data_IF_645838716584
#
_entry.id   IF_645838716584
#
_cell.length_a   1.000
_cell.length_b   1.000
_cell.length_c   1.000
_cell.angle_alpha   90.00
_cell.angle_beta   90.00
_cell.angle_gamma   90.00
#
_symmetry.space_group_name_H-M   'P 1'
#
loop_
_entity.id
_entity.type
_entity.pdbx_description
1 polymer ?
#
# COMPACT_ATOMS: atom_id res chain seq x y z
N UNK A 1 36.76 -4.76 43.37
CA UNK A 1 36.44 -5.13 41.70
C UNK A 1 34.81 -5.26 42.00
N UNK A 2 34.10 -4.08 41.70
CA UNK A 2 32.95 -4.35 41.30
C UNK A 2 32.87 -4.31 39.88
N UNK A 3 31.85 -4.98 39.39
CA UNK A 3 31.77 -5.42 37.72
C UNK A 3 30.57 -4.39 37.61
N UNK A 4 30.52 -3.53 36.10
CA UNK A 4 29.53 -2.70 36.03
C UNK A 4 28.98 -3.53 34.76
N UNK A 5 27.48 -4.43 35.22
CA UNK A 5 26.88 -4.77 34.10
C UNK A 5 26.01 -3.94 33.01
N UNK A 6 26.38 -3.35 32.14
CA UNK A 6 26.35 -2.60 30.98
C UNK A 6 24.74 -3.38 30.17
N UNK A 7 23.53 -3.01 31.23
CA UNK A 7 21.97 -3.54 30.41
C UNK A 7 21.64 -2.85 29.25
N UNK A 8 22.55 -2.98 27.75
CA UNK A 8 22.16 -2.57 26.58
C UNK A 8 20.70 -2.59 25.96
N UNK A 9 19.68 -1.73 27.14
CA UNK A 9 18.43 -1.51 26.19
C UNK A 9 18.44 -1.19 24.87
N UNK A 10 18.61 -2.36 24.05
CA UNK A 10 17.67 -2.24 22.81
C UNK A 10 16.28 -1.48 22.54
N UNK A 11 16.03 -0.15 22.56
CA UNK A 11 15.32 0.80 22.29
C UNK A 11 14.63 0.17 20.88
N UNK A 12 13.88 -0.85 20.77
CA UNK A 12 12.84 -1.22 19.55
C UNK A 12 11.90 -0.10 19.29
N UNK A 13 12.47 1.29 18.63
CA UNK A 13 11.53 2.02 17.88
C UNK A 13 10.46 1.25 17.32
N UNK A 14 9.13 1.59 17.78
CA UNK A 14 8.03 0.86 16.51
C UNK A 14 8.17 2.00 15.82
N UNK A 15 8.71 1.98 14.87
CA UNK A 15 8.48 3.26 13.77
C UNK A 15 7.90 2.92 12.87
N UNK A 16 6.72 3.55 12.55
CA UNK A 16 5.68 2.75 11.73
C UNK A 16 5.62 4.27 10.38
N UNK A 17 5.66 3.21 9.25
CA UNK A 17 5.42 4.09 7.95
C UNK A 17 4.04 4.62 7.45
N UNK A 18 4.45 5.28 7.26
CA UNK A 18 2.72 6.59 6.89
C UNK A 18 2.97 7.01 5.77
N UNK A 19 1.77 6.73 5.24
CA UNK A 19 1.95 6.92 3.81
C UNK A 19 0.18 7.05 2.81
N UNK A 20 -0.06 7.83 1.88
CA UNK A 20 -1.23 7.31 1.01
C UNK A 20 -0.73 6.94 -0.19
N UNK A 21 -1.60 6.54 -1.14
CA UNK A 21 -1.31 6.25 -2.45
C UNK A 21 -2.29 7.27 -2.94
N UNK A 22 -1.09 8.84 -3.68
CA UNK A 22 -2.00 9.59 -3.96
C UNK A 22 -2.94 9.39 -5.14
N UNK A 23 -2.29 8.85 -6.48
CA UNK A 23 -2.24 8.60 -7.79
C UNK A 23 -1.52 7.38 -8.23
N UNK A 24 -2.61 6.75 -9.15
CA UNK A 24 -4.29 6.68 -9.10
C UNK A 24 -4.45 6.77 -7.35
N UNK A 25 -5.51 7.18 -6.84
CA UNK A 25 -6.07 7.88 -5.63
C UNK A 25 -6.59 6.54 -4.62
N UNK A 26 -6.08 6.53 -3.79
CA UNK A 26 -6.70 4.24 -3.11
C UNK A 26 -8.36 4.96 -2.55
N UNK A 27 -8.66 4.01 -1.96
CA UNK A 27 -10.20 3.67 -1.68
C UNK A 27 -10.48 4.70 -0.58
N UNK A 28 -9.11 5.17 0.61
CA UNK A 28 -9.08 5.62 1.78
C UNK A 28 -8.53 6.75 1.43
N UNK A 29 -7.82 6.98 0.12
CA UNK A 29 -7.82 8.76 -0.44
C UNK A 29 -8.68 9.22 -0.82
N UNK A 30 -9.78 8.76 -1.87
CA UNK A 30 -10.38 8.69 -2.79
C UNK A 30 -11.12 10.78 -2.50
N UNK A 31 -11.50 10.81 -1.70
CA UNK A 31 -12.14 12.01 -0.65
C UNK A 31 -11.53 13.62 -0.13
N UNK A 32 -9.91 12.65 -0.45
CA UNK A 32 -9.01 14.07 -0.36
C UNK A 32 -8.69 14.34 -1.93
N UNK A 33 -9.26 13.30 -3.37
CA UNK A 33 -8.84 13.43 -4.64
C UNK A 33 -10.38 14.39 -5.18
N UNK A 34 -11.56 14.62 -4.30
CA UNK A 34 -12.42 15.44 -5.05
C UNK A 34 -13.80 14.16 -4.60
N UNK A 35 -13.23 13.14 -4.87
CA UNK A 35 -14.68 11.95 -4.80
C UNK A 35 -15.44 12.08 -3.81
N UNK A 36 -16.67 11.82 -4.08
CA UNK A 36 -17.87 11.78 -3.22
C UNK A 36 -17.91 10.45 -2.13
N UNK A 37 -17.06 10.17 -1.29
CA UNK A 37 -16.52 8.67 -0.93
C UNK A 37 -16.27 9.13 1.20
N UNK A 38 -16.60 8.11 1.76
CA UNK A 38 -17.21 8.39 2.82
C UNK A 38 -14.98 8.81 3.56
N UNK A 39 -15.19 9.77 4.23
CA UNK A 39 -13.86 10.76 5.12
C UNK A 39 -12.95 9.09 5.65
N UNK A 40 -11.92 8.83 5.47
CA UNK A 40 -11.08 8.64 6.06
C UNK A 40 -9.75 9.37 6.32
N UNK A 41 -9.93 10.35 8.00
CA UNK A 41 -8.55 11.17 8.13
C UNK A 41 -7.31 10.18 8.23
N UNK A 42 -7.33 9.24 8.78
CA UNK A 42 -6.69 8.23 8.87
C UNK A 42 -5.49 6.87 7.56
N UNK A 43 -6.19 7.72 6.50
CA UNK A 43 -6.02 7.23 4.78
C UNK A 43 -4.47 6.83 4.82
N UNK A 44 -3.52 7.80 5.73
CA UNK A 44 -2.41 7.45 5.85
C UNK A 44 -1.74 6.30 6.59
N UNK A 45 -2.39 5.35 7.41
CA UNK A 45 -2.27 4.35 8.35
C UNK A 45 -2.49 3.03 7.59
N UNK A 46 -3.17 2.81 6.68
CA UNK A 46 -3.05 1.28 6.08
C UNK A 46 -1.89 -0.07 6.39
N UNK A 47 -1.43 0.38 7.49
CA UNK A 47 -0.44 -0.73 7.94
C UNK A 47 -0.81 -1.69 8.58
N UNK A 48 -1.73 -3.02 8.27
CA UNK A 48 -2.00 -3.81 8.58
C UNK A 48 -2.53 -3.93 9.81
N UNK A 49 -2.26 -2.63 10.64
CA UNK A 49 -3.08 -2.67 12.36
C UNK A 49 -2.24 -2.25 12.77
N UNK A 50 -1.10 -2.31 12.58
CA UNK A 50 0.57 -1.37 13.38
C UNK A 50 1.30 -2.74 13.36
N UNK A 51 3.13 -2.60 13.84
CA UNK A 51 3.74 -3.16 13.79
C UNK A 51 3.12 -4.73 14.88
N UNK A 52 2.80 -4.37 15.99
CA UNK A 52 2.26 -5.21 17.10
C UNK A 52 0.97 -6.04 16.65
N UNK A 53 0.27 -5.49 15.93
CA UNK A 53 -1.41 -6.30 15.15
C UNK A 53 -0.37 -6.91 14.13
N UNK A 54 0.84 -6.72 12.90
CA UNK A 54 0.91 -7.41 11.99
C UNK A 54 1.82 -8.61 12.62
N UNK A 55 2.79 -8.66 12.80
CA UNK A 55 3.85 -8.66 13.06
C UNK A 55 4.00 -10.31 14.25
N UNK A 56 3.49 -9.44 15.36
CA UNK A 56 3.47 -10.32 16.86
C UNK A 56 2.25 -10.79 16.87
N UNK A 57 1.21 -10.84 16.45
CA UNK A 57 -0.12 -11.43 16.76
C UNK A 57 -0.90 -12.14 16.00
N UNK A 58 -0.43 -11.70 14.37
CA UNK A 58 -0.64 -12.13 13.41
C UNK A 58 0.18 -12.86 12.78
N UNK A 59 1.37 -12.70 12.90
CA UNK A 59 2.74 -13.54 12.06
C UNK A 59 2.69 -13.44 10.80
N UNK A 60 2.63 -12.07 10.41
CA UNK A 60 3.17 -10.96 9.45
C UNK A 60 1.82 -11.34 8.16
N UNK A 61 0.25 -11.43 8.86
CA UNK A 61 -0.74 -11.84 8.00
C UNK A 61 -1.05 -10.20 7.76
N UNK A 62 -1.71 -10.03 6.47
CA UNK A 62 -2.37 -8.56 6.56
C UNK A 62 -3.27 -8.97 5.73
N UNK A 63 -4.72 -7.93 5.69
CA UNK A 63 -5.63 -7.56 4.32
C UNK A 63 -4.76 -6.95 2.96
N UNK A 64 -5.65 -7.39 2.18
CA UNK A 64 -5.37 -7.16 0.77
C UNK A 64 -4.99 -5.94 0.46
N UNK A 65 -5.89 -5.20 1.35
CA UNK A 65 -5.94 -3.59 1.42
C UNK A 65 -5.27 -2.73 2.74
N UNK A 66 -4.55 -3.56 3.19
CA UNK A 66 -3.60 -2.87 4.65
C UNK A 66 -4.60 -2.44 5.49
N UNK A 67 -5.84 -3.38 5.93
CA UNK A 67 -6.69 -3.56 7.19
C UNK A 67 -6.27 -4.63 7.78
N UNK A 68 -6.33 -4.53 9.05
CA UNK A 68 -5.69 -5.55 10.33
C UNK A 68 -6.53 -6.82 9.46
N UNK A 69 -5.40 -7.76 9.57
CA UNK A 69 -5.76 -9.41 9.30
C UNK A 69 -6.97 -10.13 9.74
N UNK A 70 -7.39 -9.82 11.12
CA UNK A 70 -8.11 -10.08 11.46
C UNK A 70 -9.82 -9.40 11.38
N UNK A 71 -9.86 -8.22 10.72
CA UNK A 71 -11.06 -7.60 10.68
C UNK A 71 -11.72 -8.07 9.82
N UNK A 72 -13.22 -8.01 9.79
CA UNK A 72 -14.10 -8.42 9.17
C UNK A 72 -16.04 -7.81 9.11
N UNK A 73 -16.30 -7.17 7.98
CA UNK A 73 -15.35 -7.04 6.47
C UNK A 73 -14.53 -6.27 6.92
N UNK A 74 -13.36 -6.26 5.87
CA UNK A 74 -12.17 -5.38 5.81
C UNK A 74 -12.79 -4.26 5.25
N UNK A 75 -12.26 -2.85 6.22
CA UNK A 75 -13.24 -1.54 5.59
C UNK A 75 -12.95 -1.40 3.92
N UNK A 76 -11.22 -1.42 3.40
CA UNK A 76 -10.62 -0.92 2.20
C UNK A 76 -10.84 -2.41 1.32
N UNK A 77 -11.51 -3.82 1.73
CA UNK A 77 -11.60 -4.73 0.82
C UNK A 77 -13.31 -4.56 0.37
N UNK A 78 -13.82 -5.20 -0.94
CA UNK A 78 -14.70 -5.45 -0.90
C UNK A 78 -15.79 -5.78 -0.59
N UNK A 79 -17.27 -4.92 -0.78
CA UNK A 79 -18.42 -4.64 0.75
C UNK A 79 -17.48 -3.97 2.29
N UNK A 80 -16.47 -3.81 1.88
CA UNK A 80 -16.26 -2.77 3.20
C UNK A 80 -16.76 -1.38 3.14
N UNK A 81 -16.71 -0.82 4.05
CA UNK A 81 -17.01 0.90 3.89
C UNK A 81 -16.25 1.81 3.20
N UNK A 82 -15.32 1.40 2.83
CA UNK A 82 -14.14 2.88 1.82
C UNK A 82 -14.44 2.00 0.26
N UNK A 83 -14.61 1.04 0.42
CA UNK A 83 -14.60 0.02 -0.84
C UNK A 83 -16.08 0.59 -2.15
N UNK A 84 -16.16 1.83 -2.12
CA UNK A 84 -17.58 2.55 -3.11
C UNK A 84 -17.75 1.81 -4.70
N UNK A 85 -16.75 1.23 -4.95
CA UNK A 85 -16.81 0.44 -5.96
C UNK A 85 -16.81 1.59 -7.73
N UNK A 86 -16.17 2.84 -7.24
CA UNK A 86 -16.20 4.22 -7.92
C UNK A 86 -14.92 3.85 -8.49
N UNK A 87 -14.25 3.66 -9.87
CA UNK A 87 -14.04 3.78 -10.92
C UNK A 87 -12.83 4.83 -10.88
N UNK A 88 -11.61 5.51 -10.44
CA UNK A 88 -10.94 6.41 -10.62
C UNK A 88 -10.42 6.75 -11.68
N UNK A 89 -9.52 5.96 -12.13
CA UNK A 89 -8.78 5.83 -13.52
C UNK A 89 -9.34 5.24 -14.65
N UNK A 90 -8.95 5.68 -15.61
CA UNK A 90 -8.96 4.40 -17.12
C UNK A 90 -7.47 4.88 -17.65
N UNK A 91 -7.15 3.28 -18.40
CA UNK A 91 -5.58 3.34 -18.80
C UNK A 91 -6.09 2.41 -19.92
N UNK A 92 -5.05 2.47 -20.45
CA UNK A 92 -4.98 1.50 -21.89
C UNK A 92 -4.20 0.46 -21.09
N UNK A 93 -4.01 -1.04 -22.03
CA UNK A 93 -3.58 -1.75 -21.52
C UNK A 93 -1.80 -1.67 -22.48
N UNK A 94 -0.72 -2.02 -21.35
CA UNK A 94 0.41 -1.62 -21.33
C UNK A 94 0.95 -0.43 -21.45
N UNK A 95 0.25 0.36 -20.91
CA UNK A 95 0.26 2.02 -20.73
C UNK A 95 1.41 2.27 -19.58
N UNK A 96 2.52 3.34 -20.17
CA UNK A 96 3.18 3.93 -18.98
C UNK A 96 2.24 5.33 -18.03
N UNK A 97 2.34 4.88 -16.72
CA UNK A 97 1.22 5.90 -15.89
C UNK A 97 1.89 6.28 -15.01
N UNK A 98 1.67 8.14 -14.62
CA UNK A 98 1.92 8.55 -13.51
C UNK A 98 1.66 7.84 -12.01
N UNK A 99 2.49 7.52 -11.47
CA UNK A 99 2.23 6.78 -9.67
C UNK A 99 2.69 8.38 -9.08
N UNK A 100 1.56 7.78 -7.94
CA UNK A 100 2.07 9.22 -6.83
C UNK A 100 2.02 8.72 -5.69
N UNK A 101 2.83 8.65 -4.88
CA UNK A 101 2.83 8.30 -3.02
C UNK A 101 3.01 9.46 -2.40
N UNK A 102 2.01 9.89 -1.27
CA UNK A 102 2.50 10.82 -0.71
C UNK A 102 2.92 10.43 0.57
N UNK A 103 4.13 10.88 1.14
CA UNK A 103 4.71 10.24 2.30
C UNK A 103 4.69 11.30 3.36
N UNK A 104 3.94 10.52 4.16
CA UNK A 104 3.70 11.62 5.51
C UNK A 104 4.71 11.26 6.80
N UNK A 105 5.42 10.05 7.03
CA UNK A 105 6.42 9.45 7.34
C UNK A 105 7.34 8.89 6.95
N UNK A 106 8.73 9.04 6.43
CA UNK A 106 9.55 8.19 5.55
C UNK A 106 10.57 7.23 6.45
N UNK A 107 10.48 6.07 6.14
CA UNK A 107 11.49 5.13 6.81
C UNK A 107 12.06 4.07 5.82
N UNK A 108 12.52 4.58 4.58
CA UNK A 108 13.19 4.16 3.44
C UNK A 108 12.88 3.27 2.81
N UNK A 109 13.41 2.58 2.58
CA UNK A 109 12.86 0.86 2.06
C UNK A 109 12.36 1.36 0.15
N UNK A 110 11.35 0.27 -0.21
CA UNK A 110 10.64 0.58 -1.33
C UNK A 110 9.25 0.55 -1.66
N UNK A 111 8.55 0.88 -2.90
CA UNK A 111 7.59 0.54 -2.95
C UNK A 111 7.52 -0.38 -4.17
N UNK A 112 6.10 -1.33 -3.98
CA UNK A 112 5.80 -2.11 -5.43
C UNK A 112 4.65 -1.74 -5.82
N UNK A 113 4.36 -2.52 -7.31
CA UNK A 113 3.13 -1.75 -7.62
C UNK A 113 2.66 -3.01 -8.08
N UNK A 114 0.72 -3.69 -8.17
CA UNK A 114 0.58 -4.89 -8.85
C UNK A 114 -0.80 -4.81 -8.82
N UNK A 115 -1.30 -5.38 -9.82
CA UNK A 115 -2.65 -5.18 -10.20
C UNK A 115 -3.43 -6.69 -10.43
N UNK A 116 -4.59 -6.83 -10.15
CA UNK A 116 -5.50 -7.68 -10.71
C UNK A 116 -7.27 -7.10 -11.42
N UNK A 117 -7.20 -8.02 -12.56
CA UNK A 117 -8.06 -7.81 -13.15
C UNK A 117 -9.32 -8.54 -12.11
N UNK A 118 -10.68 -7.91 -11.88
CA UNK A 118 -11.69 -8.20 -10.70
C UNK A 118 -12.99 -8.36 -11.47
N UNK A 119 -13.10 -7.09 -12.41
CA UNK A 119 -14.37 -7.31 -13.01
C UNK A 119 -15.97 -7.01 -11.81
N UNK A 120 -15.54 -7.19 -10.60
CA UNK A 120 -17.01 -7.15 -10.07
C UNK A 120 -16.16 -6.52 -8.94
N UNK A 121 -17.22 -5.35 -8.74
CA UNK A 121 -16.99 -4.55 -7.50
C UNK A 121 -17.29 -5.25 -6.37
N UNK A 122 -17.90 -5.64 -5.99
CA UNK A 122 -18.52 -6.83 -4.92
C UNK A 122 -17.51 -7.67 -4.35
N UNK A 123 -16.63 -8.67 -5.13
CA UNK A 123 -16.13 -9.42 -5.09
C UNK A 123 -14.29 -9.20 -4.21
N UNK A 124 -14.05 -9.17 -3.31
CA UNK A 124 -12.97 -8.88 -3.45
C UNK A 124 -11.58 -10.16 -3.54
N UNK A 125 -10.67 -9.34 -3.91
CA UNK A 125 -9.70 -9.81 -4.97
C UNK A 125 -8.86 -10.61 -4.26
N UNK A 126 -8.06 -11.24 -4.64
CA UNK A 126 -6.88 -12.06 -3.57
C UNK A 126 -5.24 -11.63 -3.86
N UNK A 127 -4.43 -12.01 -3.14
CA UNK A 127 -2.86 -11.72 -3.19
C UNK A 127 -2.21 -12.25 -4.30
N UNK A 128 -3.23 -13.44 -4.48
CA UNK A 128 -2.65 -14.43 -5.88
C UNK A 128 -2.75 -14.20 -7.14
N UNK A 129 -4.19 -13.46 -7.39
CA UNK A 129 -4.38 -12.16 -8.13
C UNK A 129 -3.04 -11.35 -8.50
N UNK A 130 -3.25 -10.63 -7.31
CA UNK A 130 -1.86 -9.47 -7.80
C UNK A 130 -1.07 -9.77 -7.85
N UNK A 131 -0.38 -10.80 -7.27
CA UNK A 131 1.37 -11.36 -7.54
C UNK A 131 1.52 -11.63 -8.87
N UNK A 132 0.22 -11.80 -9.96
CA UNK A 132 0.25 -12.70 -11.27
C UNK A 132 0.56 -10.89 -12.28
N UNK A 133 0.35 -9.87 -11.62
CA UNK A 133 0.53 -8.91 -12.57
C UNK A 133 1.06 -7.55 -11.92
N UNK A 134 2.66 -7.53 -12.24
CA UNK A 134 3.36 -6.82 -11.36
C UNK A 134 3.52 -5.51 -12.15
N UNK A 135 3.69 -4.02 -11.41
CA UNK A 135 3.62 -2.84 -12.32
C UNK A 135 4.89 -2.53 -11.85
N UNK A 136 5.83 -2.91 -12.99
CA UNK A 136 6.85 -2.10 -12.97
C UNK A 136 7.55 -0.97 -13.09
N UNK A 137 8.06 -0.39 -12.16
CA UNK A 137 8.68 1.43 -12.09
C UNK A 137 9.56 0.97 -13.22
N UNK A 138 8.94 2.29 -14.24
CA UNK A 138 10.28 2.85 -15.19
C UNK A 138 11.57 3.37 -14.85
N UNK A 139 12.43 2.54 -15.57
CA UNK A 139 13.83 3.08 -15.28
C UNK A 139 14.60 2.43 -14.07
N UNK A 140 13.73 1.34 -13.11
CA UNK A 140 14.24 0.85 -12.09
C UNK A 140 14.52 -0.87 -12.64
N UNK A 141 15.76 -1.31 -12.33
CA UNK A 141 16.30 -2.82 -12.15
C UNK A 141 15.46 -3.63 -11.84
N UNK A 142 14.84 -3.34 -10.48
CA UNK A 142 14.16 -4.61 -9.57
C UNK A 142 12.68 -4.01 -10.01
N UNK A 143 12.27 -3.14 -10.76
CA UNK A 143 11.22 -2.43 -10.83
C UNK A 143 10.39 -2.14 -9.98
N UNK A 144 11.12 -1.72 -8.25
CA UNK A 144 10.75 -0.67 -7.66
C UNK A 144 11.28 -0.03 -7.32
N UNK A 145 10.25 1.43 -6.71
CA UNK A 145 10.84 2.52 -6.61
C UNK A 145 11.44 2.34 -4.94
N UNK A 146 12.69 2.92 -5.11
CA UNK A 146 13.66 3.11 -3.51
C UNK A 146 13.00 4.52 -3.03
N UNK A 147 12.90 4.32 -1.84
CA UNK A 147 12.62 6.08 -1.32
C UNK A 147 13.78 5.84 -0.83
N UNK A 148 14.35 7.45 -0.93
CA UNK A 148 15.69 7.82 -0.45
C UNK A 148 15.31 8.56 1.02
N UNK A 149 16.11 8.67 1.88
CA UNK A 149 16.44 8.72 3.47
C UNK A 149 15.76 10.59 3.67
N UNK A 150 15.95 11.35 2.60
CA UNK A 150 15.04 12.40 2.92
C UNK A 150 13.95 13.06 2.20
N UNK A 151 12.82 12.11 1.63
CA UNK A 151 11.95 12.08 0.58
C UNK A 151 10.69 11.80 1.55
N UNK A 152 9.80 13.35 2.06
CA UNK A 152 8.65 13.54 2.71
C UNK A 152 7.71 14.10 1.28
N UNK A 153 6.51 14.04 1.95
CA UNK A 153 5.61 14.54 0.70
C UNK A 153 5.32 13.86 -0.33
N UNK A 154 4.76 14.34 -1.73
CA UNK A 154 4.30 13.87 -2.84
C UNK A 154 5.48 13.72 -3.64
N UNK A 155 5.77 12.07 -4.08
CA UNK A 155 6.29 11.55 -4.73
C UNK A 155 5.93 11.13 -6.18
N UNK A 156 6.67 11.26 -7.26
CA UNK A 156 5.86 10.99 -8.16
C UNK A 156 7.26 10.52 -9.75
N UNK A 157 6.53 9.29 -9.73
CA UNK A 157 7.28 8.08 -10.62
C UNK A 157 6.31 7.23 -11.73
N UNK A 158 6.81 7.38 -12.64
CA UNK A 158 6.29 6.34 -13.93
C UNK A 158 6.22 4.89 -14.00
N UNK A 159 4.61 4.36 -13.75
CA UNK A 159 4.64 2.62 -13.72
C UNK A 159 4.13 2.17 -15.44
N UNK A 160 5.25 1.20 -15.51
CA UNK A 160 4.31 0.33 -16.60
C UNK A 160 3.41 -0.50 -16.67
N UNK A 161 2.46 -0.85 -16.95
CA UNK A 161 1.41 -1.68 -17.17
C UNK A 161 1.11 -2.91 -17.95
N UNK A 162 0.74 -3.88 -17.01
CA UNK A 162 1.11 -5.21 -18.03
C UNK A 162 0.73 -5.20 -19.38
N UNK A 163 0.98 -5.54 -20.17
CA UNK A 163 0.59 -5.85 -21.64
C UNK A 163 -0.65 -7.15 -21.44
N UNK A 164 -1.37 -6.70 -22.36
CA UNK A 164 -2.90 -7.78 -22.46
C UNK A 164 -3.83 -8.20 -21.78
N UNK A 165 -3.61 -7.14 -20.50
CA UNK A 165 -4.51 -6.99 -19.49
C UNK A 165 -5.34 -6.75 -20.07
N UNK A 166 -6.95 -6.47 -19.37
CA UNK A 166 -8.23 -6.09 -19.59
C UNK A 166 -8.95 -6.14 -18.52
N UNK A 167 -9.63 -5.02 -18.09
CA UNK A 167 -10.52 -5.16 -17.12
C UNK A 167 -11.65 -4.30 -17.10
N UNK A 168 -12.92 -4.35 -16.83
CA UNK A 168 -13.67 -3.40 -16.03
C UNK A 168 -13.62 -2.89 -15.53
N UNK A 169 -13.10 -3.62 -14.01
CA UNK A 169 -12.68 -2.88 -12.63
C UNK A 169 -11.30 -3.32 -12.40
N UNK A 170 -10.44 -3.03 -12.54
CA UNK A 170 -9.11 -3.75 -11.75
C UNK A 170 -8.85 -2.95 -10.61
N UNK A 171 -7.93 -3.68 -9.73
CA UNK A 171 -7.49 -3.05 -8.38
C UNK A 171 -6.24 -2.89 -8.37
N UNK A 172 -5.86 -1.98 -8.29
CA UNK A 172 -4.00 -1.85 -8.03
C UNK A 172 -3.53 -2.12 -6.84
N UNK A 173 -3.04 -2.54 -6.57
CA UNK A 173 -2.10 -2.59 -5.17
C UNK A 173 -0.65 -2.10 -4.99
N UNK A 174 -0.67 -0.99 -4.49
CA UNK A 174 0.50 -0.46 -3.66
C UNK A 174 0.83 -0.82 -2.49
N UNK A 175 1.99 -1.31 -2.28
CA UNK A 175 2.75 -1.84 -0.94
C UNK A 175 4.27 -1.24 -1.07
N UNK A 176 3.96 -0.28 0.55
CA UNK A 176 5.25 -0.20 1.32
C UNK A 176 6.49 -1.00 1.86
N UNK A 177 6.89 -1.27 1.66
CA UNK A 177 8.08 -2.01 2.37
C UNK A 177 9.16 -1.16 3.25
N UNK A 178 9.02 -1.13 4.42
CA UNK A 178 9.93 0.29 4.73
C UNK A 178 10.89 -0.82 5.73
N UNK A 179 12.37 -0.33 5.86
CA UNK A 179 13.30 -1.23 6.19
C UNK A 179 13.04 -1.36 7.67
N UNK A 180 14.33 -2.59 8.07
CA UNK A 180 14.49 -3.21 9.48
C UNK A 180 13.15 -3.71 10.26
N UNK A 181 12.11 -2.92 10.71
CA UNK A 181 10.64 -2.98 10.65
C UNK A 181 9.82 -3.06 9.59
N UNK A 182 9.20 -4.49 9.08
CA UNK A 182 8.06 -4.94 7.99
C UNK A 182 7.19 -4.56 7.99
N UNK A 183 7.27 -2.83 8.11
CA UNK A 183 5.92 -2.12 7.42
C UNK A 183 5.23 -2.53 5.88
N UNK A 184 4.56 -3.45 5.76
CA UNK A 184 3.72 -3.54 4.67
C UNK A 184 2.57 -2.43 4.64
N UNK A 185 2.59 -1.12 3.88
CA UNK A 185 1.53 -0.53 4.00
C UNK A 185 0.67 -1.07 2.63
N UNK A 186 0.22 -1.20 2.81
CA UNK A 186 -1.15 -2.28 1.21
C UNK A 186 -2.36 -0.74 0.86
N UNK A 187 -2.58 -0.52 -0.09
CA UNK A 187 -3.19 0.57 -0.21
C UNK A 187 -3.73 0.24 -1.79
N UNK A 188 -5.14 -0.28 -1.36
CA UNK A 188 -6.03 -0.18 -3.06
C UNK A 188 -6.48 0.87 -3.81
N UNK A 189 -6.81 0.71 -5.21
CA UNK A 189 -7.89 1.19 -5.91
C UNK A 189 -8.96 0.31 -6.35
#
# INVERSE_FOLDING_TARGET
MKEIIFIWIFCVGNVIGHGKLWEPPARSTMWRRGFKTIVNPNDNELNCGGFQNHWIKYGGRCGVCGDPYQTSPRPNEAGGKYAAGVITRQYKSGQIIDLAVDITANHVGYFEFRLCPNNDVTQPITQKCLNRYPIFVVGSKDGRYHVGGHQNGIVVFKGKLPKGLVCSQCVMQWRYRTGKYFLSMVILQ
#
